data_IF_368777428492
#
_entry.id   IF_368777428492
#
_cell.length_a   1.000
_cell.length_b   1.000
_cell.length_c   1.000
_cell.angle_alpha   90.00
_cell.angle_beta   90.00
_cell.angle_gamma   90.00
#
_symmetry.space_group_name_H-M   'P 1'
#
loop_
_entity.id
_entity.type
_entity.pdbx_description
1 polymer ?
#
# COMPACT_ATOMS: atom_id res chain seq x y z
N UNK A 1 -10.65 -7.36 15.98
CA UNK A 1 -10.03 -5.83 14.89
C UNK A 1 -9.00 -5.45 15.48
N UNK A 2 -8.00 -4.75 14.87
CA UNK A 2 -6.89 -3.69 14.92
C UNK A 2 -7.32 -2.42 14.94
N UNK A 3 -6.81 -1.50 16.28
CA UNK A 3 -7.11 -0.12 16.11
C UNK A 3 -6.74 0.75 14.99
N UNK A 4 -7.46 1.25 14.32
CA UNK A 4 -7.17 2.37 13.23
C UNK A 4 -5.76 3.17 13.88
N UNK A 5 -4.98 3.08 12.96
CA UNK A 5 -3.89 4.19 12.94
C UNK A 5 -4.61 5.81 12.54
N UNK A 6 -4.29 6.66 13.65
CA UNK A 6 -4.48 8.30 13.45
C UNK A 6 -3.72 8.74 13.18
N UNK A 7 -4.17 10.06 12.41
CA UNK A 7 -2.91 11.31 12.11
C UNK A 7 -2.34 10.93 10.40
N UNK A 8 -1.79 11.55 10.02
CA UNK A 8 -0.65 11.77 8.94
C UNK A 8 0.12 10.54 8.72
N UNK A 9 0.21 9.64 7.39
CA UNK A 9 1.20 8.28 7.57
C UNK A 9 1.60 8.78 6.48
N UNK A 10 2.69 8.03 6.34
CA UNK A 10 3.65 7.74 4.89
C UNK A 10 3.63 6.02 4.51
N UNK A 11 3.27 6.19 3.50
CA UNK A 11 2.97 4.44 2.67
C UNK A 11 4.35 4.45 1.87
N UNK A 12 4.85 2.99 2.03
CA UNK A 12 5.82 2.64 1.09
C UNK A 12 5.04 0.87 0.44
N UNK A 13 5.33 0.81 -0.83
CA UNK A 13 4.50 -0.48 -1.56
C UNK A 13 5.68 -0.66 -2.58
N UNK A 14 5.85 -2.25 -2.30
CA UNK A 14 6.31 -3.03 -3.59
C UNK A 14 5.38 -4.09 -4.03
N UNK A 15 5.03 -3.93 -4.88
CA UNK A 15 4.28 -5.26 -5.62
C UNK A 15 5.25 -5.71 -6.20
N UNK A 16 5.26 -7.06 -6.00
CA UNK A 16 5.87 -8.54 -6.84
C UNK A 16 4.66 -9.02 -7.98
N UNK A 17 5.05 -8.75 -8.93
CA UNK A 17 4.13 -9.58 -9.76
C UNK A 17 4.64 -10.98 -10.12
N UNK A 18 3.06 -11.50 -10.26
CA UNK A 18 2.92 -13.18 -10.71
C UNK A 18 4.05 -13.77 -12.03
N UNK A 19 4.23 -12.71 -13.16
CA UNK A 19 4.73 -12.92 -14.14
C UNK A 19 5.61 -11.61 -14.87
N UNK A 20 6.10 -11.85 -15.85
CA UNK A 20 6.67 -10.25 -16.64
C UNK A 20 5.37 -9.97 -17.49
N UNK A 21 4.28 -10.01 -17.51
CA UNK A 21 3.47 -9.36 -18.22
C UNK A 21 3.12 -8.02 -17.92
N UNK A 22 3.21 -6.73 -18.68
CA UNK A 22 3.22 -5.56 -18.72
C UNK A 22 1.39 -5.21 -17.77
N UNK A 23 2.08 -4.02 -16.57
CA UNK A 23 0.97 -3.89 -15.96
C UNK A 23 1.21 -2.37 -15.35
N UNK A 24 0.14 -1.93 -15.33
CA UNK A 24 0.33 -0.14 -14.65
C UNK A 24 0.29 -0.23 -13.54
N UNK A 25 1.10 0.18 -12.56
CA UNK A 25 1.66 0.17 -10.82
C UNK A 25 0.45 0.77 -10.41
N UNK A 26 -0.02 1.75 -11.00
CA UNK A 26 -2.01 2.76 -10.17
C UNK A 26 -2.31 2.15 -9.83
N UNK A 27 -2.97 0.66 -11.18
CA UNK A 27 -4.25 -0.03 -11.13
C UNK A 27 -4.02 -0.58 -9.63
N UNK A 28 -2.85 -1.30 -8.94
CA UNK A 28 -2.68 -2.37 -8.22
C UNK A 28 -2.99 -1.46 -6.60
N UNK A 29 -2.94 0.01 -6.80
CA UNK A 29 -3.51 0.44 -5.30
C UNK A 29 -5.07 1.05 -5.19
N UNK A 30 -6.03 0.75 -6.11
CA UNK A 30 -7.11 0.82 -5.92
C UNK A 30 -7.51 -0.49 -5.14
N UNK A 31 -7.56 -1.81 -5.42
CA UNK A 31 -7.48 -3.01 -4.73
C UNK A 31 -6.80 -3.08 -3.48
N UNK A 32 -5.54 -2.47 -3.51
CA UNK A 32 -4.79 -2.47 -1.42
C UNK A 32 -5.19 -1.32 -1.02
N UNK A 33 -5.77 -0.60 -1.19
CA UNK A 33 -6.52 0.51 -0.30
C UNK A 33 -8.13 -0.31 0.34
N UNK A 34 -9.00 -0.87 -0.91
CA UNK A 34 -10.10 -1.43 -0.18
C UNK A 34 -9.97 -2.20 0.43
N UNK A 35 -8.80 -3.37 0.41
CA UNK A 35 -7.89 -4.51 1.36
C UNK A 35 -7.78 -3.60 2.69
N UNK A 36 -7.10 -2.88 3.10
CA UNK A 36 -6.55 -1.91 4.14
C UNK A 36 -7.48 -1.28 4.80
N UNK A 37 -8.72 -0.21 4.34
CA UNK A 37 -9.76 -0.18 4.51
C UNK A 37 -10.34 -1.40 4.98
N UNK A 38 -11.10 -2.32 4.63
CA UNK A 38 -11.74 -3.07 4.85
C UNK A 38 -11.06 -3.92 5.85
N UNK A 39 -9.74 -4.09 6.22
CA UNK A 39 -8.15 -4.32 7.55
C UNK A 39 -8.90 -3.36 8.78
N UNK A 40 -9.56 -2.59 8.24
CA UNK A 40 -9.13 -1.32 9.87
C UNK A 40 -8.11 -0.66 10.34
N UNK A 41 -7.38 -0.53 9.32
CA UNK A 41 -5.52 -0.26 9.43
C UNK A 41 -5.66 0.94 9.74
N UNK A 42 -6.43 2.09 8.56
CA UNK A 42 -6.27 3.38 8.81
C UNK A 42 -8.04 3.74 8.79
N UNK A 43 -8.36 5.47 9.13
CA UNK A 43 -9.66 5.64 8.96
C UNK A 43 -9.98 6.08 7.82
N UNK A 44 -9.14 6.42 6.73
CA UNK A 44 -9.37 7.17 5.65
C UNK A 44 -8.41 7.30 4.37
N UNK A 45 -7.93 7.38 3.45
CA UNK A 45 -6.82 7.60 2.23
C UNK A 45 -6.46 8.98 2.51
N UNK A 46 -7.41 10.06 3.33
CA UNK A 46 -6.75 11.16 3.11
C UNK A 46 -6.21 11.63 4.17
N UNK A 47 -5.74 10.43 5.07
CA UNK A 47 -4.01 10.60 6.03
C UNK A 47 -2.70 10.19 5.62
N UNK A 48 -3.19 9.38 3.81
CA UNK A 48 -1.54 9.05 3.31
C UNK A 48 -1.17 10.69 2.37
N UNK A 49 0.08 11.26 3.74
CA UNK A 49 0.77 12.51 2.78
C UNK A 49 2.13 12.37 2.18
N UNK A 50 2.49 10.74 2.29
CA UNK A 50 3.61 10.42 1.40
C UNK A 50 3.22 8.74 0.69
N UNK A 51 3.51 8.45 -0.53
CA UNK A 51 3.13 7.66 -0.83
C UNK A 51 3.82 7.16 -1.69
N UNK A 52 4.81 5.64 -1.81
CA UNK A 52 6.16 5.61 -2.87
C UNK A 52 5.83 4.35 -2.99
N UNK A 53 6.00 4.28 -4.29
CA UNK A 53 5.67 2.59 -4.79
C UNK A 53 6.72 2.12 -6.00
N UNK A 54 6.80 0.55 -6.10
CA UNK A 54 7.72 0.21 -7.22
C UNK A 54 7.54 -1.33 -7.27
N UNK A 55 8.10 -1.82 -8.42
CA UNK A 55 7.92 -2.97 -9.03
C UNK A 55 9.27 -3.89 -8.39
N UNK A 56 8.91 -5.12 -7.75
CA UNK A 56 9.40 -5.87 -6.62
C UNK A 56 9.89 -6.90 -8.11
N UNK A 57 11.06 -8.09 -7.47
CA UNK A 57 11.05 -9.03 -8.19
C UNK A 57 9.84 -10.14 -8.72
N UNK A 58 9.35 -10.46 -9.41
CA UNK A 58 8.77 -11.97 -10.30
C UNK A 58 8.54 -12.72 -8.98
N UNK A 59 7.19 -13.10 -7.92
CA UNK A 59 7.09 -14.22 -7.30
C UNK A 59 5.90 -14.42 -7.69
N UNK A 60 5.86 -15.61 -8.11
CA UNK A 60 4.84 -16.90 -8.03
C UNK A 60 4.32 -16.53 -7.36
N UNK A 61 2.80 -16.42 -7.28
CA UNK A 61 1.36 -16.18 -6.94
C UNK A 61 1.36 -14.96 -6.50
N UNK A 62 2.27 -13.76 -6.61
CA UNK A 62 2.19 -12.65 -6.70
C UNK A 62 2.37 -12.62 -5.38
N UNK A 63 2.96 -11.13 -5.27
CA UNK A 63 3.25 -10.70 -3.53
C UNK A 63 2.94 -9.30 -3.43
N UNK A 64 2.44 -8.41 -2.49
CA UNK A 64 2.21 -7.22 -1.99
C UNK A 64 3.33 -7.03 -0.82
N UNK A 65 4.23 -6.26 -0.39
CA UNK A 65 4.76 -5.73 0.84
C UNK A 65 4.42 -3.90 0.93
N UNK A 66 3.47 -4.31 2.23
CA UNK A 66 3.09 -3.40 2.00
C UNK A 66 3.76 -2.33 3.74
N UNK A 67 4.34 -1.25 3.65
CA UNK A 67 4.58 -0.57 4.78
C UNK A 67 4.19 0.76 5.36
N UNK A 68 3.75 0.56 6.59
CA UNK A 68 2.56 1.94 6.79
C UNK A 68 3.59 2.70 8.25
N UNK A 69 3.96 4.06 7.92
CA UNK A 69 4.79 4.75 9.03
C UNK A 69 4.24 5.85 9.61
N UNK A 70 4.43 6.34 10.70
CA UNK A 70 3.63 7.82 10.85
C UNK A 70 4.61 8.98 10.03
N UNK A 71 3.59 9.87 9.28
CA UNK A 71 3.71 11.24 9.05
C UNK A 71 4.40 12.21 9.61
N UNK A 72 5.90 12.35 9.97
CA UNK A 72 6.30 13.75 10.60
C UNK A 72 6.06 14.72 9.57
N UNK A 73 5.66 15.96 9.91
CA UNK A 73 6.08 17.00 9.25
C UNK A 73 7.21 17.84 9.48
N UNK A 74 8.21 17.94 8.86
CA UNK A 74 9.34 18.77 8.71
C UNK A 74 9.31 20.09 8.88
#
# INVERSE_FOLDING_TARGET
>A
MPQPVKGDLAVSVMFCPPSRAKRDLDNYFKALFDSVINAGIWIDDSQIKKLEAEWGPVTKGGECIFLLLKHHKI
#
